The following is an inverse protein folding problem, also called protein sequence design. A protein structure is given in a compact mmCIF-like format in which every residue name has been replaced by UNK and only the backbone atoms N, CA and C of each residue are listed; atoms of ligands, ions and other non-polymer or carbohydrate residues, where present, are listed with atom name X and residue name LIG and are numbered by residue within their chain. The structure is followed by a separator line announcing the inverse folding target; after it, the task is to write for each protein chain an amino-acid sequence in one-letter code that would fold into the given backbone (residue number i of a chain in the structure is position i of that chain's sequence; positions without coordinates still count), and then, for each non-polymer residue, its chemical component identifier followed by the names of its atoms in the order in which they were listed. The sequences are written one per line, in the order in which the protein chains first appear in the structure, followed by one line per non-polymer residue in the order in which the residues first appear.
data_IF_706466380987
#
_entry.id   IF_706466380987
#
_cell.length_a   1.000
_cell.length_b   1.000
_cell.length_c   1.000
_cell.angle_alpha   90.00
_cell.angle_beta   90.00
_cell.angle_gamma   90.00
#
_symmetry.space_group_name_H-M   'P 1'
#
loop_
_entity.id
_entity.type
_entity.pdbx_description
1 polymer ?
#
# COMPACT_ATOMS: atom_id res chain seq x y z
N UNK A 1 -19.91 -1.25 -13.30
CA UNK A 1 -19.34 -2.33 -11.80
C UNK A 1 -18.14 -1.70 -11.92
N UNK A 2 -18.03 -1.25 -10.52
CA UNK A 2 -16.26 -0.46 -10.10
C UNK A 2 -15.70 -1.75 -9.46
N UNK A 3 -14.15 -2.30 -9.95
CA UNK A 3 -13.80 -3.19 -9.51
C UNK A 3 -13.24 -2.76 -8.11
N UNK A 4 -13.03 -3.64 -6.90
CA UNK A 4 -11.89 -3.57 -6.29
C UNK A 4 -10.30 -3.61 -6.60
N UNK A 5 -9.23 -2.39 -6.46
CA UNK A 5 -8.42 -3.14 -6.60
C UNK A 5 -7.50 -2.90 -5.70
N UNK A 6 -6.53 -3.94 -5.93
CA UNK A 6 -5.65 -4.28 -4.85
C UNK A 6 -4.10 -3.52 -4.59
N UNK A 7 -3.70 -2.65 -4.16
CA UNK A 7 -2.06 -2.09 -4.12
C UNK A 7 -1.30 -2.74 -3.39
N UNK A 8 -0.30 -3.89 -3.33
CA UNK A 8 0.39 -4.20 -2.66
C UNK A 8 1.82 -3.43 -2.88
N UNK A 9 2.25 -3.29 -1.00
CA UNK A 9 3.39 -2.20 -0.86
C UNK A 9 4.03 -2.10 -0.38
N UNK A 10 4.87 -3.48 -0.51
CA UNK A 10 6.25 -3.81 0.46
C UNK A 10 7.37 -2.37 1.05
N UNK A 11 7.53 -2.35 2.10
CA UNK A 11 7.49 -1.75 3.00
C UNK A 11 9.07 -2.31 3.94
N UNK A 12 10.99 -1.58 3.39
CA UNK A 12 11.67 -1.70 3.91
C UNK A 12 12.67 -0.19 4.24
N UNK A 13 12.93 -0.12 5.51
CA UNK A 13 13.54 1.13 5.36
C UNK A 13 12.99 1.94 4.83
N UNK A 14 11.52 2.41 5.04
CA UNK A 14 10.71 3.61 4.16
C UNK A 14 10.58 4.97 4.78
N UNK A 15 10.56 4.79 5.93
CA UNK A 15 9.97 5.65 7.12
C UNK A 15 10.09 7.46 6.34
N UNK A 16 11.33 7.63 5.43
CA UNK A 16 11.41 8.92 4.97
C UNK A 16 10.63 9.13 3.62
N UNK A 17 9.92 7.73 2.83
CA UNK A 17 9.57 8.21 1.79
C UNK A 17 8.18 7.56 1.80
N UNK A 18 7.34 6.94 2.53
CA UNK A 18 6.24 6.70 3.47
C UNK A 18 5.47 8.05 3.22
N UNK A 19 5.63 9.14 4.14
CA UNK A 19 4.73 10.54 3.84
C UNK A 19 3.86 10.38 2.36
N UNK A 20 5.19 10.77 1.68
CA UNK A 20 5.10 11.17 0.01
C UNK A 20 4.04 9.77 -0.50
N UNK A 21 4.42 8.52 -0.52
CA UNK A 21 3.68 7.30 -0.63
C UNK A 21 2.58 7.26 -0.39
N UNK A 22 2.21 8.05 0.80
CA UNK A 22 0.79 7.81 1.39
C UNK A 22 0.25 8.83 0.88
N UNK A 23 0.63 10.08 0.95
CA UNK A 23 -0.02 11.25 0.10
C UNK A 23 -0.48 10.81 -0.92
N UNK A 24 0.43 10.19 -2.21
CA UNK A 24 -0.32 9.92 -2.89
C UNK A 24 -1.27 8.55 -3.48
N UNK A 25 -1.48 8.28 -2.60
CA UNK A 25 -2.36 6.87 -2.28
C UNK A 25 -3.84 7.72 -1.91
N UNK A 26 -3.64 8.80 -1.26
CA UNK A 26 -4.77 9.50 -0.51
C UNK A 26 -5.49 10.58 -1.99
N UNK A 27 -4.27 10.59 -2.81
CA UNK A 27 -4.65 11.79 -3.65
C UNK A 27 -5.34 10.94 -5.00
N UNK A 28 -5.58 9.60 -5.40
CA UNK A 28 -5.67 8.73 -6.13
C UNK A 28 -7.35 9.30 -5.94
N UNK A 29 -7.75 9.19 -7.40
CA UNK A 29 -9.30 9.70 -7.92
C UNK A 29 -10.09 8.81 -7.94
N UNK A 30 -9.32 7.69 -8.16
CA UNK A 30 -10.04 5.87 -7.90
C UNK A 30 -10.04 5.54 -6.34
N UNK A 31 -11.49 5.83 -6.11
CA UNK A 31 -11.10 4.87 -4.13
C UNK A 31 -11.53 4.04 -4.38
N UNK A 32 -12.01 3.00 -4.82
CA UNK A 32 -12.40 1.45 -4.54
C UNK A 32 -11.22 0.98 -4.50
N UNK A 33 -10.37 1.08 -3.61
CA UNK A 33 -8.97 0.23 -3.12
C UNK A 33 -8.86 -0.69 -1.90
N UNK A 34 -8.30 -1.46 -1.91
CA UNK A 34 -7.25 -1.96 -0.78
C UNK A 34 -6.08 -2.13 -1.13
N UNK A 35 -5.71 -1.53 0.10
CA UNK A 35 -3.54 -1.17 -0.04
C UNK A 35 -3.28 -1.71 1.04
N UNK A 36 -2.43 -3.02 0.85
CA UNK A 36 -2.02 -3.83 1.64
C UNK A 36 -0.47 -3.14 2.21
N UNK A 37 -0.02 -2.85 2.63
CA UNK A 37 1.52 -2.06 3.08
C UNK A 37 2.30 -3.90 3.82
N UNK A 38 3.16 -4.16 3.72
CA UNK A 38 3.79 -5.42 4.19
C UNK A 38 5.01 -4.47 4.55
N UNK A 39 5.35 -4.78 5.70
CA UNK A 39 6.66 -4.24 6.14
C UNK A 39 7.41 -5.56 6.47
N UNK A 40 8.54 -5.25 6.07
CA UNK A 40 9.52 -6.53 5.95
C UNK A 40 10.28 -6.43 7.31
N UNK A 41 9.88 -6.63 8.29
CA UNK A 41 11.00 -6.25 9.20
C UNK A 41 11.45 -4.92 9.38
N UNK A 42 11.20 -3.70 9.16
CA UNK A 42 11.78 -2.23 9.07
C UNK A 42 12.44 -1.91 10.71
N UNK A 43 13.61 -1.66 10.94
CA UNK A 43 14.26 -1.18 11.84
C UNK A 43 14.02 0.30 12.14
N UNK A 44 13.34 1.19 11.62
CA UNK A 44 13.00 2.24 11.40
C UNK A 44 11.02 2.53 11.83
N UNK A 45 11.04 3.89 12.42
CA UNK A 45 9.41 4.09 12.57
C UNK A 45 8.30 3.82 11.16
N UNK A 46 8.75 3.20 10.57
CA UNK A 46 7.93 2.95 9.14
C UNK A 46 6.45 2.32 9.71
N UNK A 47 6.65 1.15 10.24
CA UNK A 47 5.29 0.80 10.86
C UNK A 47 4.69 1.44 11.65
N UNK A 48 5.28 1.90 12.73
CA UNK A 48 4.46 3.27 13.57
C UNK A 48 3.71 3.91 13.00
N UNK A 49 4.22 4.71 11.88
CA UNK A 49 3.91 5.74 11.14
C UNK A 49 2.56 5.72 10.06
N UNK A 50 2.56 3.98 9.56
CA UNK A 50 1.47 3.45 8.26
C UNK A 50 0.43 2.81 9.62
N UNK A 51 0.32 2.67 10.94
CA UNK A 51 -0.49 2.29 11.59
C UNK A 51 -1.95 3.61 12.37
N UNK A 52 -0.27 4.45 12.22
CA UNK A 52 -1.28 6.24 12.59
C UNK A 52 -2.14 6.46 11.05
N UNK A 53 -1.37 5.99 9.87
CA UNK A 53 -2.31 6.57 9.00
C UNK A 53 -3.53 5.86 8.48
N UNK A 54 -3.72 4.49 8.87
CA UNK A 54 -4.59 3.74 8.64
C UNK A 54 -5.79 4.16 8.87
N UNK A 55 -6.61 4.59 9.95
CA UNK A 55 -7.68 5.23 9.94
C UNK A 55 -8.50 6.57 9.39
N UNK A 56 -7.03 7.37 8.86
CA UNK A 56 -7.49 8.32 8.02
C UNK A 56 -7.51 7.88 6.39
N UNK A 57 -6.92 7.06 6.17
CA UNK A 57 -7.13 6.77 4.83
C UNK A 57 -8.45 5.96 4.94
N UNK A 58 -8.99 5.20 6.05
CA UNK A 58 -10.54 4.01 5.88
C UNK A 58 -11.82 5.45 6.09
N UNK A 59 -11.30 6.51 6.60
CA UNK A 59 -12.17 7.83 6.48
C UNK A 59 -13.01 8.05 4.86
N UNK A 60 -11.98 8.13 3.65
CA UNK A 60 -11.94 8.02 2.76
C UNK A 60 -12.81 6.57 1.75
N UNK A 61 -13.14 5.64 2.53
CA UNK A 61 -13.42 4.62 2.32
C UNK A 61 -12.63 3.58 1.50
N UNK A 62 -10.95 3.55 1.63
CA UNK A 62 -9.81 2.70 1.37
C UNK A 62 -9.74 2.08 1.98
N UNK A 63 -9.99 0.24 2.01
CA UNK A 63 -9.38 -0.79 2.67
C UNK A 63 -7.96 -0.84 2.66
N UNK A 64 -7.68 -0.71 4.58
CA UNK A 64 -6.02 -0.70 4.65
C UNK A 64 -5.67 -2.15 5.51
N UNK A 65 -4.73 -2.92 4.89
CA UNK A 65 -4.06 -3.75 5.19
C UNK A 65 -2.83 -3.85 6.12
N UNK A 66 -2.23 -3.84 6.83
CA UNK A 66 -0.82 -3.61 7.57
C UNK A 66 -0.67 -4.87 7.81
N UNK A 67 0.63 -5.65 7.05
CA UNK A 67 1.07 -7.08 7.58
C UNK A 67 2.61 -6.51 7.31
N UNK A 68 2.99 -7.75 8.73
CA UNK A 68 5.01 -7.76 9.41
C UNK A 68 5.00 -8.86 9.46
N UNK A 69 6.46 -8.65 8.87
CA UNK A 69 7.24 -9.76 9.11
C UNK A 69 8.33 -9.51 9.89
N UNK A 70 8.37 -10.69 10.72
CA UNK A 70 9.08 -11.10 12.20
C UNK A 70 10.62 -10.80 12.01
N UNK A 71 10.83 -11.22 10.64
CA UNK A 71 12.25 -10.99 10.31
C UNK A 71 12.24 -10.71 8.30
N UNK A 72 13.46 -10.13 8.76
CA UNK A 72 13.67 -9.57 6.88
C UNK A 72 13.82 -10.61 6.24
N UNK A 73 12.93 -10.93 5.03
CA UNK A 73 12.89 -11.95 4.07
C UNK A 73 12.91 -11.44 2.53
N UNK A 74 13.56 -10.27 2.18
CA UNK A 74 13.10 -9.90 1.49
C UNK A 74 12.03 -9.36 0.17
N UNK A 75 12.16 -8.35 -0.75
CA UNK A 75 10.95 -7.34 -1.70
C UNK A 75 9.58 -8.89 -2.18
N UNK A 76 10.94 -9.65 -2.65
CA UNK A 76 9.56 -10.76 -3.37
C UNK A 76 9.11 -11.03 -2.39
N UNK A 77 9.74 -11.75 -1.42
CA UNK A 77 8.48 -12.49 0.07
C UNK A 77 7.87 -11.44 0.19
N UNK A 78 7.57 -10.10 0.57
CA UNK A 78 6.80 -9.33 0.86
C UNK A 78 5.88 -9.36 0.13
N UNK A 79 5.76 -9.20 -1.55
CA UNK A 79 5.28 -8.82 -2.66
C UNK A 79 4.10 -10.43 -2.47
N UNK A 80 4.93 -11.68 -2.25
CA UNK A 80 3.99 -12.71 -1.94
C UNK A 80 3.39 -13.05 -0.70
N UNK A 81 3.49 -12.23 0.46
CA UNK A 81 2.33 -11.88 1.31
C UNK A 81 1.57 -10.84 1.43
N UNK A 82 1.61 -10.05 0.77
CA UNK A 82 0.83 -9.00 0.20
C UNK A 82 0.01 -9.99 -0.80
N UNK A 83 -0.02 -10.75 -1.57
CA UNK A 83 -0.69 -10.88 -2.20
C UNK A 83 -1.76 -12.45 -1.63
N UNK A 84 -1.14 -12.91 -0.44
CA UNK A 84 -2.32 -13.86 0.16
C UNK A 84 -3.48 -12.79 0.70
N UNK A 85 -3.37 -11.65 0.75
CA UNK A 85 -4.16 -11.15 1.67
C UNK A 85 -5.13 -10.13 0.54
N UNK A 86 -4.82 -10.17 -1.17
CA UNK A 86 -5.63 -9.75 -1.81
C UNK A 86 -7.18 -10.09 -1.73
N UNK A 87 -8.18 -9.11 -2.39
CA UNK A 87 -9.35 -9.14 -2.14
C UNK A 87 -9.76 -8.65 -3.14
N UNK A 88 -9.41 -7.65 -4.16
CA UNK A 88 -9.83 -7.10 -5.14
C UNK A 88 -9.49 -8.38 -6.54
N UNK A 89 -10.20 -7.81 -7.24
CA UNK A 89 -10.34 -8.06 -8.57
C UNK A 89 -8.94 -7.97 -9.29
N UNK A 90 -8.46 -7.12 -9.12
CA UNK A 90 -7.35 -6.71 -10.00
C UNK A 90 -5.91 -6.34 -8.96
N UNK A 91 -4.77 -6.57 -9.20
CA UNK A 91 -3.53 -6.13 -8.07
C UNK A 91 -2.79 -5.34 -8.82
N UNK A 92 -2.28 -4.30 -8.37
CA UNK A 92 -1.45 -3.20 -8.21
C UNK A 92 -0.21 -3.17 -7.66
N UNK A 93 0.95 -3.43 -8.03
CA UNK A 93 2.31 -3.21 -7.25
C UNK A 93 3.09 -1.67 -6.88
N UNK A 94 3.41 -1.48 -5.98
CA UNK A 94 4.10 0.44 -5.94
C UNK A 94 4.59 -0.25 -5.28
N UNK A 95 6.19 0.43 -5.24
CA UNK A 95 7.18 0.32 -4.42
C UNK A 95 7.46 1.56 -3.47
N UNK A 96 7.72 2.08 -2.45
CA UNK A 96 7.16 3.18 -1.14
C UNK A 96 8.17 4.09 -2.26
N UNK A 97 8.60 4.14 -3.06
CA UNK A 97 9.69 5.28 -2.70
C UNK A 97 9.30 6.01 -4.89
N UNK A 98 7.86 4.74 -4.96
CA UNK A 98 7.63 5.20 -6.44
C UNK A 98 7.10 6.65 -6.27
N UNK A 99 6.88 7.55 -7.38
CA UNK A 99 5.81 8.43 -7.80
C UNK A 99 4.66 7.80 -8.62
N UNK A 100 3.33 8.16 -8.32
CA UNK A 100 2.18 8.01 -8.60
C UNK A 100 1.20 9.45 -8.72
N UNK A 101 0.79 9.14 -10.06
CA UNK A 101 0.13 9.94 -10.67
C UNK A 101 -1.05 10.09 -9.53
N UNK A 102 -1.51 10.99 -9.06
CA UNK A 102 -3.11 10.85 -9.00
C UNK A 102 -4.12 10.43 -10.21
N UNK A 103 -4.13 10.32 -11.14
CA UNK A 103 -4.80 9.76 -12.02
C UNK A 103 -4.44 7.68 -12.27
N UNK A 104 -3.13 7.50 -11.93
CA UNK A 104 -2.49 6.26 -12.21
C UNK A 104 -3.57 4.39 -11.98
N UNK A 105 -4.18 4.60 -11.02
CA UNK A 105 -5.15 3.46 -10.77
C UNK A 105 -6.41 3.71 -11.67
N UNK A 106 -6.89 4.78 -12.19
CA UNK A 106 -8.40 5.50 -12.45
C UNK A 106 -7.96 4.62 -14.63
N UNK A 107 -6.51 5.24 -14.97
CA UNK A 107 -5.90 5.16 -16.03
C UNK A 107 -5.94 3.54 -16.41
N UNK A 108 -5.27 2.50 -15.21
CA UNK A 108 -5.08 1.27 -15.16
C UNK A 108 -6.65 0.68 -15.36
N UNK A 109 -7.68 1.37 -14.86
CA UNK A 109 -8.82 0.35 -14.70
C UNK A 109 -9.25 0.67 -16.14
N UNK A 110 -9.35 1.85 -16.76
CA UNK A 110 -9.58 2.12 -17.73
C UNK A 110 -8.94 1.79 -19.10
#
# INVERSE_FOLDING_TARGET
MIPLISIIIPVYKAEQTLPACVAQLRAQTYRHLQIIFVDDCSPDGGLVYLKGQKPQLEELGIEVDILHHEVNQGVASARNTGLSAVRGEYVYSVDADDELDPRAIQLFVD
#
